data_IF_759075210529
#
_entry.id   IF_759075210529
#
_cell.length_a   1.000
_cell.length_b   1.000
_cell.length_c   1.000
_cell.angle_alpha   90.00
_cell.angle_beta   90.00
_cell.angle_gamma   90.00
#
_symmetry.space_group_name_H-M   'P 1'
#
loop_
_entity.id
_entity.type
_entity.pdbx_description
1 polymer ?
#
# COMPACT_ATOMS: atom_id res chain seq x y z
N UNK A 1 -24.05 -43.79 -0.27
CA UNK A 1 -23.96 -41.95 0.01
C UNK A 1 -22.52 -41.68 -0.29
N UNK A 2 -21.69 -42.71 -1.04
CA UNK A 2 -20.28 -42.98 -1.97
C UNK A 2 -20.04 -41.67 -2.95
N UNK A 3 -20.92 -40.53 -3.17
CA UNK A 3 -21.14 -39.62 -4.13
C UNK A 3 -21.18 -38.02 -3.80
N UNK A 4 -21.16 -37.81 -2.66
CA UNK A 4 -20.87 -36.61 -2.50
C UNK A 4 -19.63 -36.13 -1.96
N UNK A 5 -18.65 -36.87 -1.24
CA UNK A 5 -17.29 -36.69 -0.77
C UNK A 5 -16.41 -36.14 -1.90
N UNK A 6 -16.52 -37.12 -3.35
CA UNK A 6 -15.68 -36.34 -4.07
C UNK A 6 -15.84 -34.83 -4.30
N UNK A 7 -17.29 -34.55 -4.62
CA UNK A 7 -18.13 -33.36 -4.98
C UNK A 7 -17.19 -32.22 -3.75
N UNK A 8 -17.23 -32.78 -2.62
CA UNK A 8 -16.56 -31.42 -1.34
C UNK A 8 -14.77 -31.18 -1.88
N UNK A 9 -14.58 -32.72 -2.31
CA UNK A 9 -12.64 -32.16 -2.17
C UNK A 9 -12.30 -31.53 -3.58
N UNK A 10 -13.32 -31.45 -4.84
CA UNK A 10 -12.95 -30.70 -6.28
C UNK A 10 -13.73 -29.15 -5.21
N UNK A 11 -14.78 -29.12 -4.56
CA UNK A 11 -15.02 -27.65 -4.18
C UNK A 11 -13.46 -26.84 -3.16
N UNK A 12 -12.99 -27.93 -2.47
CA UNK A 12 -11.79 -27.12 -1.93
C UNK A 12 -10.52 -26.61 -2.67
N UNK A 13 -10.51 -27.54 -3.78
CA UNK A 13 -9.65 -27.12 -4.68
C UNK A 13 -9.70 -25.70 -5.68
N UNK A 14 -11.27 -25.88 -5.48
CA UNK A 14 -11.78 -23.94 -5.83
C UNK A 14 -11.46 -23.29 -5.33
N UNK A 15 -11.86 -22.92 -4.39
CA UNK A 15 -11.22 -22.07 -3.62
C UNK A 15 -10.01 -21.33 -3.62
N UNK A 16 -9.67 -20.85 -5.07
CA UNK A 16 -8.54 -20.30 -5.16
C UNK A 16 -7.73 -19.35 -4.15
N UNK A 17 -7.10 -20.11 -3.57
CA UNK A 17 -5.95 -19.40 -2.41
C UNK A 17 -4.99 -18.76 -3.64
N UNK A 18 -5.14 -17.94 -4.31
CA UNK A 18 -4.52 -16.80 -5.16
C UNK A 18 -3.35 -16.56 -4.25
N UNK A 19 -2.28 -17.36 -4.24
CA UNK A 19 -0.93 -17.05 -3.57
C UNK A 19 -0.46 -16.43 -4.44
N UNK A 20 0.14 -15.23 -4.17
CA UNK A 20 0.30 -14.31 -5.06
C UNK A 20 -0.44 -12.86 -4.54
N UNK A 21 0.25 -11.68 -3.88
CA UNK A 21 -0.06 -10.39 -3.76
C UNK A 21 0.11 -10.31 -5.12
N UNK A 22 -0.11 -9.66 -6.23
CA UNK A 22 -0.31 -9.82 -7.36
C UNK A 22 0.92 -8.52 -6.91
N UNK A 23 1.83 -8.61 -8.09
CA UNK A 23 2.85 -7.09 -8.01
C UNK A 23 2.36 -6.24 -8.48
N UNK A 24 0.92 -5.57 -7.80
CA UNK A 24 0.14 -4.75 -8.37
C UNK A 24 0.55 -3.69 -7.33
N UNK A 25 1.21 -2.53 -7.60
CA UNK A 25 1.46 -1.10 -6.98
C UNK A 25 -0.34 -0.82 -6.74
N UNK A 26 -0.44 0.06 -5.37
CA UNK A 26 -1.66 0.47 -4.89
C UNK A 26 -1.68 2.03 -5.56
N UNK A 27 -2.81 2.00 -6.18
CA UNK A 27 -3.06 3.44 -7.02
C UNK A 27 -3.82 4.65 -5.86
N UNK A 28 -3.59 5.85 -6.39
CA UNK A 28 -3.79 6.76 -5.16
C UNK A 28 -4.91 6.75 -4.87
N UNK A 29 -5.21 6.54 -3.60
CA UNK A 29 -5.95 6.50 -2.16
C UNK A 29 -6.20 4.74 -1.97
N UNK A 30 -5.61 3.87 -2.36
CA UNK A 30 -5.61 2.68 -2.43
C UNK A 30 -4.64 2.41 -1.19
N UNK A 31 -4.93 1.31 -0.25
CA UNK A 31 -4.35 1.40 1.14
C UNK A 31 -2.82 0.79 0.77
N UNK A 32 -1.98 1.07 1.17
CA UNK A 32 -0.76 0.70 1.31
C UNK A 32 -0.06 0.27 2.53
N UNK A 33 1.10 -0.51 2.81
CA UNK A 33 1.62 -0.95 3.99
C UNK A 33 2.84 -0.59 3.81
N UNK A 34 3.41 -0.65 4.94
CA UNK A 34 4.71 -0.07 5.42
C UNK A 34 5.76 -1.57 4.88
N UNK A 35 4.99 -2.81 4.60
CA UNK A 35 6.13 -3.96 4.01
C UNK A 35 5.92 -3.98 2.61
N UNK A 36 7.11 -4.67 1.99
CA UNK A 36 7.91 -4.09 0.71
C UNK A 36 6.69 -4.66 -0.59
N UNK A 37 5.62 -5.39 0.32
CA UNK A 37 4.43 -6.29 -0.72
C UNK A 37 3.16 -4.98 -1.03
N UNK A 38 3.20 -4.14 -0.52
CA UNK A 38 2.33 -2.97 -0.77
C UNK A 38 2.97 -1.75 -0.98
N UNK A 39 3.41 -1.43 -2.31
CA UNK A 39 4.11 0.03 -2.28
C UNK A 39 2.32 1.04 -3.11
N UNK A 40 3.21 1.86 -3.75
CA UNK A 40 1.84 3.09 -4.23
C UNK A 40 3.06 2.48 -5.97
N UNK A 41 2.23 2.60 -6.50
CA UNK A 41 2.32 2.86 -8.31
C UNK A 41 3.05 4.65 -8.41
N UNK A 42 4.33 4.39 -8.64
CA UNK A 42 4.94 5.41 -9.72
C UNK A 42 5.70 6.69 -8.33
N UNK A 43 5.23 7.58 -8.42
CA UNK A 43 6.01 8.80 -7.55
C UNK A 43 4.76 9.22 -6.38
N UNK A 44 3.72 7.85 -6.13
CA UNK A 44 2.85 8.18 -5.12
C UNK A 44 3.91 7.81 -3.61
N UNK A 45 2.98 8.53 -2.83
CA UNK A 45 3.96 8.23 -1.65
C UNK A 45 3.15 7.32 -0.78
N UNK A 46 3.20 6.57 0.69
CA UNK A 46 2.51 6.12 1.30
C UNK A 46 2.31 6.72 2.32
N UNK A 47 1.12 7.50 3.01
CA UNK A 47 0.79 8.43 4.21
C UNK A 47 0.39 7.34 5.36
N UNK A 48 1.38 6.61 6.02
CA UNK A 48 1.47 5.56 6.85
C UNK A 48 0.44 6.65 7.90
N UNK A 49 -1.33 6.24 8.53
CA UNK A 49 -1.77 6.38 9.24
C UNK A 49 -1.81 5.64 10.72
N UNK A 50 -1.17 4.44 10.66
CA UNK A 50 -0.69 3.43 11.08
C UNK A 50 0.60 2.72 11.38
N UNK A 51 1.11 1.62 11.95
CA UNK A 51 2.18 1.21 11.86
C UNK A 51 2.08 0.38 10.95
N UNK A 52 1.16 -0.60 10.20
CA UNK A 52 1.02 -1.15 9.36
C UNK A 52 -0.41 -0.88 7.99
N UNK A 53 -0.68 0.21 8.52
CA UNK A 53 -1.69 0.51 7.59
C UNK A 53 -1.25 1.90 7.09
N UNK A 54 -1.63 2.59 5.81
CA UNK A 54 -1.52 3.92 5.36
C UNK A 54 -2.65 3.91 3.67
N UNK A 55 -2.50 4.90 3.24
CA UNK A 55 -2.82 5.14 2.05
C UNK A 55 -1.90 5.84 1.05
N UNK A 56 -2.05 5.69 -0.26
CA UNK A 56 -1.20 6.17 -1.11
C UNK A 56 -1.74 7.57 -1.52
N UNK A 57 -0.81 8.32 -1.13
CA UNK A 57 -1.19 9.51 -1.35
C UNK A 57 -0.29 10.66 -2.92
N UNK A 58 -0.55 11.56 -3.52
CA UNK A 58 0.47 12.35 -4.68
C UNK A 58 1.56 12.64 -3.85
N UNK A 59 1.71 13.39 -2.60
CA UNK A 59 2.87 13.95 -1.76
C UNK A 59 2.19 14.37 -0.28
N UNK A 60 3.47 14.09 0.43
CA UNK A 60 2.95 14.76 1.80
C UNK A 60 2.39 15.92 2.45
N UNK A 61 1.30 15.88 2.94
CA UNK A 61 1.25 17.06 3.67
C UNK A 61 2.28 18.21 4.90
N UNK A 62 2.14 19.24 4.65
CA UNK A 62 2.93 19.73 6.25
C UNK A 62 3.14 18.77 7.49
N UNK A 63 4.23 19.21 8.13
CA UNK A 63 4.81 18.11 9.24
C UNK A 63 4.74 16.37 9.50
N UNK A 64 4.10 16.12 7.91
CA UNK A 64 4.39 14.69 7.59
C UNK A 64 5.73 13.97 7.36
N UNK A 65 6.22 12.98 7.67
CA UNK A 65 7.51 12.03 7.51
C UNK A 65 7.74 11.91 6.19
N UNK A 66 9.12 13.16 5.68
CA UNK A 66 9.85 12.35 4.45
C UNK A 66 11.12 11.84 4.26
N UNK A 67 11.72 11.84 3.00
CA UNK A 67 12.91 11.59 2.79
C UNK A 67 13.34 12.31 1.97
N UNK A 68 12.76 12.80 0.69
CA UNK A 68 13.09 13.36 -0.27
C UNK A 68 11.90 14.85 -0.41
N UNK A 69 12.58 16.08 -0.94
CA UNK A 69 11.87 17.46 -0.93
C UNK A 69 10.61 17.15 -1.70
N UNK A 70 10.68 16.06 -2.84
CA UNK A 70 9.88 15.91 -3.92
C UNK A 70 8.61 15.18 -2.97
N UNK A 71 8.79 14.03 -2.20
CA UNK A 71 7.92 13.59 -1.70
C UNK A 71 6.82 14.21 -0.98
N UNK A 72 7.32 15.66 -0.89
CA UNK A 72 6.28 17.00 -0.11
C UNK A 72 5.34 17.79 -0.81
N UNK A 73 4.50 17.77 -0.69
CA UNK A 73 3.68 18.90 -1.29
C UNK A 73 3.97 20.11 -1.22
N UNK A 74 4.84 20.68 -0.42
CA UNK A 74 5.99 21.96 -0.38
C UNK A 74 7.17 22.36 -1.14
N UNK A 75 7.49 20.77 -1.34
CA UNK A 75 8.69 20.99 -2.22
C UNK A 75 9.93 20.92 -1.02
N UNK A 76 9.81 20.51 0.01
CA UNK A 76 10.57 20.84 0.91
C UNK A 76 10.60 19.77 1.99
N UNK A 77 11.93 19.30 2.34
CA UNK A 77 11.98 17.85 3.29
C UNK A 77 12.71 18.73 4.23
N UNK A 78 12.39 18.97 5.26
CA UNK A 78 13.52 19.48 6.56
C UNK A 78 13.45 18.95 7.53
N UNK A 79 14.96 18.46 8.43
CA UNK A 79 14.55 17.50 9.57
C UNK A 79 13.82 16.52 9.21
N UNK A 80 13.94 15.73 7.88
CA UNK A 80 13.00 14.54 7.95
C UNK A 80 10.94 15.01 8.22
N UNK A 81 10.96 16.15 7.97
CA UNK A 81 9.31 16.40 7.83
C UNK A 81 9.24 17.50 6.89
N UNK A 82 8.08 17.47 6.48
CA UNK A 82 7.48 18.04 5.40
C UNK A 82 7.08 19.87 6.24
N UNK A 83 8.18 20.59 5.39
CA UNK A 83 8.17 22.20 5.95
C UNK A 83 7.61 22.99 5.29
N UNK A 84 6.96 24.26 5.22
CA UNK A 84 6.59 25.02 4.18
C UNK A 84 7.85 26.18 3.65
N UNK A 85 7.56 26.21 2.36
CA UNK A 85 8.56 26.85 1.45
C UNK A 85 8.44 28.94 2.45
N UNK A 86 9.44 29.09 2.69
CA UNK A 86 9.58 30.61 3.04
C UNK A 86 9.49 31.28 2.13
#
# INVERSE_FOLDING_TARGET
>A
MHHSVGLVFVMMIGLAVSIGLPNKCAQLGEQCSKTVFQRCCGNYVCDLKTAFQGVCVKCYPLEHGCMTDEECCSGRCHVFQCKPRP
#
